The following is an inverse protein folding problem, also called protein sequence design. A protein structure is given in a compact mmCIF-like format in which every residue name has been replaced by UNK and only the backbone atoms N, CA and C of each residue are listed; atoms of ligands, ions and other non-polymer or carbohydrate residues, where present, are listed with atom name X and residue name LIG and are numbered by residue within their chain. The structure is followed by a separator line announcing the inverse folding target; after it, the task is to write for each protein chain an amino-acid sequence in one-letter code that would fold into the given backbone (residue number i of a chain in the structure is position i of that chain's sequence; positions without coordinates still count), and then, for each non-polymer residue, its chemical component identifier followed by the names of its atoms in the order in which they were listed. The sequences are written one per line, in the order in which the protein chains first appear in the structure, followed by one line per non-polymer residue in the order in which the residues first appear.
data_IF_268758029919
#
_entry.id   IF_268758029919
#
_cell.length_a   1.000
_cell.length_b   1.000
_cell.length_c   1.000
_cell.angle_alpha   90.00
_cell.angle_beta   90.00
_cell.angle_gamma   90.00
#
_symmetry.space_group_name_H-M   'P 1'
#
loop_
_entity.id
_entity.type
_entity.pdbx_description
1 polymer ?
#
# COMPACT_ATOMS: atom_id res chain seq x y z
N UNK A 1 17.01 -14.89 7.27
CA UNK A 1 16.63 -13.72 8.38
C UNK A 1 16.44 -15.14 9.50
N UNK A 2 16.67 -14.27 10.54
CA UNK A 2 16.43 -15.09 11.90
C UNK A 2 14.70 -15.47 12.08
N UNK A 3 14.25 -16.67 13.02
CA UNK A 3 12.67 -16.66 12.85
C UNK A 3 12.21 -15.65 14.18
N UNK A 4 12.73 -14.66 14.99
CA UNK A 4 11.91 -13.91 15.26
C UNK A 4 11.98 -12.55 14.31
N UNK A 5 12.93 -12.06 13.29
CA UNK A 5 12.97 -11.48 12.49
C UNK A 5 11.65 -11.91 11.26
N UNK A 6 11.79 -13.02 11.04
CA UNK A 6 10.56 -13.11 10.02
C UNK A 6 8.88 -13.03 10.94
N UNK A 7 9.31 -13.58 11.86
CA UNK A 7 7.62 -13.28 12.92
C UNK A 7 6.80 -11.78 13.09
N UNK A 8 8.13 -11.16 13.35
CA UNK A 8 8.14 -9.51 13.44
C UNK A 8 7.74 -8.79 12.13
N UNK A 9 8.46 -9.47 11.17
CA UNK A 9 8.06 -8.69 9.80
C UNK A 9 6.53 -9.40 9.32
N UNK A 10 6.31 -10.49 9.04
CA UNK A 10 4.61 -11.14 9.47
C UNK A 10 3.88 -10.21 10.22
N UNK A 11 3.51 -10.34 11.54
CA UNK A 11 3.02 -9.52 12.15
C UNK A 11 2.88 -7.66 11.32
N UNK A 12 4.18 -7.41 11.47
CA UNK A 12 3.31 -5.99 10.76
C UNK A 12 2.81 -5.78 9.21
N UNK A 13 3.23 -7.01 8.88
CA UNK A 13 2.32 -7.48 7.58
C UNK A 13 0.86 -7.24 7.83
N UNK A 14 0.49 -8.06 8.52
CA UNK A 14 -1.20 -8.48 9.38
C UNK A 14 -1.53 -7.38 9.70
N UNK A 15 -0.87 -6.76 10.87
CA UNK A 15 -1.44 -4.95 11.05
C UNK A 15 -1.94 -4.11 9.77
N UNK A 16 -0.65 -4.04 8.92
CA UNK A 16 -1.18 -3.67 7.76
C UNK A 16 -2.22 -3.90 6.90
N UNK A 17 -2.35 -4.98 6.63
CA UNK A 17 -3.34 -5.70 5.80
C UNK A 17 -4.69 -5.56 6.17
N UNK A 18 -4.94 -5.62 7.67
CA UNK A 18 -5.96 -5.59 8.73
C UNK A 18 -6.75 -4.15 8.45
N UNK A 19 -5.66 -2.80 8.80
CA UNK A 19 -5.89 -1.85 8.56
C UNK A 19 -6.64 -1.32 7.70
N UNK A 20 -6.20 -2.15 6.32
CA UNK A 20 -6.14 -1.61 5.13
C UNK A 20 -7.32 -2.71 4.49
N UNK A 21 -7.62 -3.67 5.08
CA UNK A 21 -9.25 -4.29 4.64
C UNK A 21 -10.62 -3.28 5.56
N UNK A 22 -10.22 -2.85 6.61
CA UNK A 22 -11.05 -2.48 7.22
C UNK A 22 -11.48 -0.84 6.48
N UNK A 23 -10.58 -0.36 6.19
CA UNK A 23 -11.16 0.88 5.28
C UNK A 23 -11.52 0.73 3.79
N UNK A 24 -11.38 -0.61 3.18
CA UNK A 24 -12.05 -0.43 1.95
C UNK A 24 -13.04 -1.21 2.30
N UNK A 25 -13.29 -2.26 3.05
CA UNK A 25 -14.55 -2.68 3.08
C UNK A 25 -15.69 -1.79 3.33
N UNK A 26 -15.45 -0.68 4.39
CA UNK A 26 -16.05 0.41 4.52
C UNK A 26 -16.70 1.62 3.45
N UNK A 27 -15.57 1.75 2.33
CA UNK A 27 -15.85 2.39 1.59
C UNK A 27 -16.69 1.46 0.40
N UNK A 28 -16.09 0.05 0.18
CA UNK A 28 -17.21 -0.48 -0.79
C UNK A 28 -18.60 -0.55 -0.40
N UNK A 29 -18.98 -0.53 0.95
CA UNK A 29 -20.47 -0.80 1.77
C UNK A 29 -21.04 0.59 1.25
N UNK A 30 -20.24 1.81 1.18
CA UNK A 30 -21.07 3.52 0.82
C UNK A 30 -20.38 3.31 -0.88
N UNK A 31 -20.23 2.44 -1.50
CA UNK A 31 -20.20 2.33 -2.89
C UNK A 31 -19.40 3.01 -3.61
N UNK A 32 -18.22 3.31 -3.06
CA UNK A 32 -17.27 4.67 -3.42
C UNK A 32 -16.74 3.93 -4.45
N UNK A 33 -15.98 2.78 -4.53
CA UNK A 33 -15.02 2.03 -5.18
C UNK A 33 -15.69 1.25 -5.79
N UNK A 34 -14.46 0.95 -6.74
CA UNK A 34 -15.08 -0.40 -8.08
C UNK A 34 -14.95 -1.71 -7.01
N UNK A 35 -15.88 -2.84 -7.86
CA UNK A 35 -15.80 -4.10 -7.44
C UNK A 35 -14.37 -5.07 -7.68
N UNK A 36 -13.43 -4.66 -6.87
CA UNK A 36 -12.02 -5.03 -7.33
C UNK A 36 -11.74 -6.60 -5.91
N UNK A 37 -11.46 -7.39 -6.23
CA UNK A 37 -10.58 -7.90 -4.75
C UNK A 37 -9.93 -7.38 -3.30
N UNK A 38 -10.03 -7.74 -2.58
CA UNK A 38 -9.46 -7.16 -1.57
C UNK A 38 -8.10 -7.13 -1.94
N UNK A 39 -7.57 -8.56 -1.81
CA UNK A 39 -6.25 -9.04 -2.15
C UNK A 39 -5.92 -8.16 -3.34
N UNK A 40 -6.38 -8.32 -4.34
CA UNK A 40 -5.34 -7.68 -5.22
C UNK A 40 -5.63 -6.22 -5.07
N UNK A 41 -6.57 -5.14 -4.38
CA UNK A 41 -6.31 -3.82 -3.75
C UNK A 41 -5.09 -3.88 -2.89
N UNK A 42 -4.75 -5.03 -1.85
CA UNK A 42 -3.83 -4.81 -0.90
C UNK A 42 -2.50 -5.06 -1.80
N UNK A 43 -2.42 -5.77 -2.87
CA UNK A 43 -1.22 -6.07 -3.26
C UNK A 43 -0.68 -5.05 -4.50
N UNK A 44 -1.62 -4.25 -4.88
CA UNK A 44 -1.61 -3.53 -6.08
C UNK A 44 -1.01 -2.03 -5.03
N UNK A 45 -1.06 -1.86 -4.09
CA UNK A 45 -1.18 -0.89 -3.48
C UNK A 45 0.67 -1.22 -3.02
N UNK A 46 0.73 -2.26 -2.25
CA UNK A 46 2.07 -2.72 -1.70
C UNK A 46 3.14 -2.51 -2.92
N UNK A 47 2.58 -3.15 -4.33
CA UNK A 47 3.77 -3.24 -5.43
C UNK A 47 3.88 -2.12 -5.70
N UNK A 48 3.39 -0.84 -5.90
CA UNK A 48 3.27 0.61 -6.05
C UNK A 48 4.43 1.09 -5.02
N UNK A 49 4.37 0.83 -4.14
CA UNK A 49 5.29 1.15 -2.72
C UNK A 49 6.60 0.76 -2.72
N UNK A 50 6.33 -0.68 -3.06
CA UNK A 50 8.16 -1.47 -3.10
C UNK A 50 8.63 -0.85 -4.52
N UNK A 51 7.87 -1.07 -5.49
CA UNK A 51 8.56 -0.67 -6.61
C UNK A 51 9.28 1.19 -6.32
N UNK A 52 8.82 2.40 -5.94
CA UNK A 52 9.73 3.25 -5.23
C UNK A 52 10.44 3.26 -4.48
N UNK A 53 10.39 2.73 -3.18
CA UNK A 53 11.02 2.28 -2.01
C UNK A 53 12.47 1.59 -2.31
N UNK A 54 12.08 0.54 -3.06
CA UNK A 54 13.29 -0.40 -4.07
C UNK A 54 13.85 0.51 -4.95
N UNK A 55 13.58 1.37 -5.75
CA UNK A 55 14.01 2.11 -6.91
C UNK A 55 14.37 3.44 -6.09
N UNK A 56 14.68 3.35 -4.87
CA UNK A 56 14.77 4.67 -4.44
C UNK A 56 15.84 5.69 -5.07
N UNK A 57 16.98 5.37 -5.26
CA UNK A 57 17.68 6.40 -5.49
C UNK A 57 17.76 6.56 -7.43
N UNK A 58 16.84 6.04 -8.25
CA UNK A 58 16.59 6.30 -9.05
C UNK A 58 15.11 7.47 -8.86
N UNK A 59 14.22 7.89 -8.11
CA UNK A 59 13.44 8.37 -7.76
C UNK A 59 13.56 9.71 -7.09
N UNK A 60 14.70 9.31 -5.92
CA UNK A 60 15.24 10.95 -4.85
C UNK A 60 15.96 10.32 -4.14
N UNK A 61 17.15 10.29 -5.04
CA UNK A 61 18.65 9.90 -5.03
C UNK A 61 18.51 10.72 -3.40
N UNK A 62 18.65 11.99 -3.40
CA UNK A 62 18.55 13.15 -2.25
C UNK A 62 17.99 13.56 -1.24
N UNK A 63 16.49 12.88 -1.34
CA UNK A 63 15.72 13.34 -0.39
C UNK A 63 14.46 11.46 -0.08
N UNK A 64 14.41 11.97 1.53
CA UNK A 64 13.31 11.17 1.92
C UNK A 64 12.25 10.93 0.81
N UNK A 65 11.77 9.55 0.26
CA UNK A 65 10.81 9.07 -1.08
C UNK A 65 9.86 9.64 -0.63
N UNK A 66 8.89 8.89 0.80
CA UNK A 66 7.67 9.33 0.91
C UNK A 66 7.19 10.62 0.95
N UNK A 67 7.79 11.45 2.00
CA UNK A 67 7.28 12.87 1.65
C UNK A 67 7.39 13.50 0.21
N UNK A 68 7.97 13.17 -1.13
CA UNK A 68 8.35 13.63 -2.09
C UNK A 68 7.32 12.78 -2.97
N UNK A 69 7.03 11.38 -2.99
CA UNK A 69 6.13 11.07 -3.51
C UNK A 69 4.22 10.19 -2.90
N UNK A 70 4.90 10.18 -1.60
CA UNK A 70 3.50 9.53 -0.65
C UNK A 70 2.20 10.09 -1.29
N UNK A 71 1.86 11.61 -1.86
CA UNK A 71 0.47 12.15 -2.02
C UNK A 71 0.41 11.98 -3.25
N UNK A 72 1.57 11.31 -4.52
CA UNK A 72 1.03 10.83 -5.87
C UNK A 72 0.47 9.91 -5.73
N UNK A 73 1.46 9.23 -4.67
CA UNK A 73 1.03 7.31 -5.01
C UNK A 73 -0.34 7.29 -4.01
N UNK A 74 -0.79 7.97 -3.31
CA UNK A 74 -2.16 7.90 -2.70
C UNK A 74 -3.16 8.73 -3.58
N UNK A 75 -3.10 9.35 -3.92
CA UNK A 75 -3.83 9.68 -5.24
C UNK A 75 -4.01 9.04 -6.60
N UNK A 76 -2.79 8.04 -7.21
CA UNK A 76 -2.77 7.22 -8.26
C UNK A 76 -3.71 6.04 -7.69
N UNK A 77 -3.48 5.33 -6.33
CA UNK A 77 -4.08 4.16 -5.92
C UNK A 77 -5.52 5.03 -6.06
N UNK A 78 -5.77 5.74 -5.55
CA UNK A 78 -6.97 6.15 -5.20
C UNK A 78 -7.99 6.30 -6.26
N UNK A 79 -7.37 6.79 -7.22
CA UNK A 79 -7.75 7.27 -8.66
C UNK A 79 -8.41 5.52 -9.53
N UNK A 80 -7.25 4.82 -9.13
CA UNK A 80 -7.10 3.25 -10.11
C UNK A 80 -8.86 2.55 -9.30
N UNK A 81 -8.83 2.71 -7.66
CA UNK A 81 -10.22 1.76 -6.97
C UNK A 81 -11.36 2.82 -6.94
N UNK A 82 -11.01 4.25 -7.01
CA UNK A 82 -12.43 5.28 -7.26
C UNK A 82 -13.08 4.50 -8.65
N UNK A 83 -14.74 4.87 -8.58
CA UNK A 83 -15.73 4.72 -9.18
C UNK A 83 -15.66 5.74 -10.21
#
# INVERSE_FOLDING_TARGET
MPEDTQMAFANIRSIMAYHFSKVIEREGQNQAIKSISLHLMFNTWMGLLHYYLLNKDFFSPDQPLLPRYGPELIGAFAALIKK
#
